data_IF_866830764457
#
_entry.id   IF_866830764457
#
_cell.length_a   1.000
_cell.length_b   1.000
_cell.length_c   1.000
_cell.angle_alpha   90.00
_cell.angle_beta   90.00
_cell.angle_gamma   90.00
#
_symmetry.space_group_name_H-M   'P 1'
#
loop_
_entity.id
_entity.type
_entity.pdbx_description
1 polymer ?
#
# COMPACT_ATOMS: atom_id res chain seq x y z
N UNK A 1 23.76 -18.02 13.87
CA UNK A 1 23.93 -18.09 12.00
C UNK A 1 22.57 -17.81 11.48
N UNK A 2 21.28 -18.06 12.02
CA UNK A 2 20.13 -18.13 11.06
C UNK A 2 19.73 -16.29 11.41
N UNK A 3 20.26 -15.52 12.13
CA UNK A 3 19.81 -14.17 12.11
C UNK A 3 20.05 -13.03 11.45
N UNK A 4 21.62 -13.61 10.62
CA UNK A 4 22.15 -12.42 9.94
C UNK A 4 22.28 -12.65 8.82
N UNK A 5 21.25 -13.39 8.02
CA UNK A 5 20.69 -13.76 6.62
C UNK A 5 19.67 -12.89 6.20
N UNK A 6 18.45 -12.87 6.98
CA UNK A 6 17.17 -12.40 7.00
C UNK A 6 17.41 -10.75 7.03
N UNK A 7 18.12 -9.92 7.32
CA UNK A 7 18.64 -8.59 7.60
C UNK A 7 19.49 -8.16 6.12
N UNK A 8 20.51 -9.37 4.97
CA UNK A 8 21.03 -8.88 3.91
C UNK A 8 19.78 -9.31 2.67
N UNK A 9 19.29 -9.57 3.29
CA UNK A 9 18.11 -10.36 2.26
C UNK A 9 16.93 -9.04 2.06
N UNK A 10 16.51 -8.38 3.00
CA UNK A 10 15.59 -7.22 3.16
C UNK A 10 16.48 -5.73 2.60
N UNK A 11 17.18 -5.99 2.69
CA UNK A 11 18.34 -4.66 2.55
C UNK A 11 18.22 -4.95 1.08
N UNK A 12 18.01 -5.87 0.07
CA UNK A 12 17.85 -5.54 -1.51
C UNK A 12 16.54 -5.76 -1.86
N UNK A 13 15.46 -5.63 -0.87
CA UNK A 13 14.19 -5.32 -1.24
C UNK A 13 13.97 -3.86 -0.61
N UNK A 14 14.31 -2.63 -1.13
CA UNK A 14 13.91 -1.53 -0.36
C UNK A 14 12.51 -1.18 0.42
N UNK A 15 11.42 -1.45 -0.79
CA UNK A 15 10.43 -1.46 -0.30
C UNK A 15 9.37 -3.27 -1.22
N UNK A 16 8.43 -3.55 -0.65
CA UNK A 16 7.75 -4.46 -1.12
C UNK A 16 6.74 -3.60 -1.75
N UNK A 17 6.02 -3.39 -2.62
CA UNK A 17 5.17 -3.23 -3.72
C UNK A 17 3.81 -4.16 -3.78
N UNK A 18 2.74 -3.46 -2.90
CA UNK A 18 1.49 -4.43 -3.12
C UNK A 18 0.38 -3.47 -4.39
N UNK A 19 -0.33 -3.95 -4.85
CA UNK A 19 -1.68 -3.86 -5.13
C UNK A 19 -2.43 -3.72 -4.41
N UNK A 20 -3.25 -2.89 -4.16
CA UNK A 20 -4.45 -2.53 -3.34
C UNK A 20 -5.80 -2.25 -4.40
N UNK A 21 -7.53 -2.83 -3.95
CA UNK A 21 -8.12 -1.69 -4.61
C UNK A 21 -9.02 -1.29 -3.64
N UNK A 22 -9.49 -0.32 -4.30
CA UNK A 22 -10.44 0.70 -3.16
C UNK A 22 -11.78 -0.51 -3.38
N UNK A 23 -12.16 -0.51 -2.12
CA UNK A 23 -13.60 -1.17 -1.75
C UNK A 23 -14.20 -0.29 -1.02
N UNK A 24 -13.91 0.71 -0.54
CA UNK A 24 -15.01 1.81 0.32
C UNK A 24 -14.44 3.09 0.16
N UNK A 25 -14.85 4.24 0.18
CA UNK A 25 -14.53 5.64 0.11
C UNK A 25 -14.85 6.25 1.45
N UNK A 26 -15.88 6.29 2.06
CA UNK A 26 -16.33 6.63 3.31
C UNK A 26 -17.02 5.61 4.23
N UNK A 27 -15.97 4.59 4.93
CA UNK A 27 -14.84 5.18 5.47
C UNK A 27 -13.59 4.45 4.51
N UNK A 28 -12.67 5.12 3.96
CA UNK A 28 -11.81 5.08 3.08
C UNK A 28 -10.90 3.66 3.35
N UNK A 29 -11.23 2.59 2.51
CA UNK A 29 -10.62 1.27 2.54
C UNK A 29 -9.90 0.55 1.15
N UNK A 30 -9.24 0.16 1.65
CA UNK A 30 -7.74 0.13 0.19
C UNK A 30 -8.14 -2.24 0.88
N UNK A 31 -8.21 -2.89 -0.24
CA UNK A 31 -7.85 -4.21 -0.21
C UNK A 31 -7.19 -4.14 -0.78
N UNK A 32 -5.62 -5.37 -0.25
CA UNK A 32 -4.48 -5.64 -0.83
C UNK A 32 -4.36 -7.07 -1.39
N UNK A 33 -4.90 -7.86 -0.18
CA UNK A 33 -5.15 -8.89 -0.33
C UNK A 33 -6.46 -9.98 -0.48
N UNK A 34 -6.41 -10.86 -0.54
CA UNK A 34 -7.83 -11.68 0.25
C UNK A 34 -8.23 -11.60 1.66
N UNK A 35 -7.62 -11.81 2.26
CA UNK A 35 -7.67 -11.17 3.78
C UNK A 35 -7.20 -9.79 4.44
N UNK A 36 -6.83 -9.12 3.79
CA UNK A 36 -5.75 -7.86 4.06
C UNK A 36 -6.70 -6.12 3.18
N UNK A 37 -7.66 -5.48 4.52
CA UNK A 37 -7.98 -4.59 4.61
C UNK A 37 -7.26 -3.59 5.05
N UNK A 38 -6.91 -2.46 4.26
CA UNK A 38 -6.38 -1.22 5.18
C UNK A 38 -7.49 -0.25 4.78
N UNK A 39 -7.22 0.49 6.35
CA UNK A 39 -7.84 1.55 6.61
C UNK A 39 -6.93 2.70 6.10
N UNK A 40 -7.89 3.94 6.22
CA UNK A 40 -7.62 5.48 6.20
C UNK A 40 -6.29 5.21 7.20
N UNK A 41 -6.12 5.38 8.36
CA UNK A 41 -5.40 5.31 9.24
C UNK A 41 -4.01 4.51 9.15
N UNK A 42 -3.60 3.06 7.93
CA UNK A 42 -2.79 2.89 7.40
C UNK A 42 -2.33 3.37 6.16
N UNK A 43 -2.53 3.79 5.87
CA UNK A 43 -2.78 4.99 4.24
C UNK A 43 -2.28 6.42 4.18
N UNK A 44 -1.06 6.37 3.43
CA UNK A 44 -0.04 7.24 3.39
C UNK A 44 -0.24 7.87 2.00
N UNK A 45 -0.66 9.17 1.60
CA UNK A 45 -0.71 9.63 0.54
C UNK A 45 0.43 11.28 -0.13
N UNK A 46 0.16 11.18 -1.22
CA UNK A 46 0.93 12.21 -1.33
C UNK A 46 0.26 13.59 -1.13
N UNK A 47 0.59 15.31 -0.79
CA UNK A 47 0.35 16.01 -0.42
C UNK A 47 -0.85 16.76 -1.70
N UNK A 48 -2.30 16.95 -1.04
CA UNK A 48 -3.18 17.41 -2.34
C UNK A 48 -3.85 16.39 -3.06
N UNK A 49 -3.33 14.52 -2.59
CA UNK A 49 -4.20 13.68 -2.67
C UNK A 49 -5.15 13.70 -1.47
N UNK A 50 -6.49 12.79 -2.06
CA UNK A 50 -7.66 12.95 -0.84
C UNK A 50 -8.52 12.10 -1.76
N UNK A 51 -8.94 11.20 -0.36
CA UNK A 51 -9.93 10.25 -0.82
C UNK A 51 -10.94 10.44 -1.73
N UNK A 52 -11.33 11.90 -2.62
CA UNK A 52 -12.36 11.87 -3.54
C UNK A 52 -11.48 12.01 -5.27
N UNK A 53 -10.29 11.55 -4.68
CA UNK A 53 -9.30 11.61 -5.74
C UNK A 53 -8.92 9.90 -6.59
N UNK A 54 -10.12 9.18 -5.84
CA UNK A 54 -10.15 7.89 -5.70
C UNK A 54 -11.33 7.15 -6.05
N UNK A 55 -11.90 6.34 -6.35
CA UNK A 55 -13.21 5.82 -6.90
C UNK A 55 -13.14 3.65 -6.52
N UNK A 56 -14.00 3.88 -6.12
CA UNK A 56 -14.19 2.60 -5.89
C UNK A 56 -14.13 1.32 -7.03
N UNK A 57 -12.94 0.72 -6.82
CA UNK A 57 -12.79 -0.29 -7.96
C UNK A 57 -11.92 -0.08 -8.59
N UNK A 58 -10.89 1.18 -8.05
CA UNK A 58 -9.32 1.68 -8.56
C UNK A 58 -8.32 0.81 -8.45
N UNK A 59 -7.48 0.08 -8.64
CA UNK A 59 -6.06 -0.54 -8.26
C UNK A 59 -5.77 0.38 -8.23
N UNK A 60 -4.76 0.76 -7.32
CA UNK A 60 -3.83 0.97 -6.59
C UNK A 60 -2.58 0.53 -6.47
N UNK A 61 -1.29 1.16 -6.45
CA UNK A 61 0.21 0.89 -6.28
C UNK A 61 0.36 1.70 -4.88
N UNK A 62 0.98 0.33 -3.70
CA UNK A 62 1.25 0.77 -2.37
C UNK A 62 2.33 0.31 -2.47
N UNK A 63 3.14 0.90 -1.44
CA UNK A 63 4.77 1.02 -0.88
C UNK A 63 4.07 0.72 0.53
N UNK A 64 4.73 -0.46 1.09
CA UNK A 64 4.87 -0.62 2.63
C UNK A 64 6.15 -0.07 3.25
N UNK A 65 6.29 0.87 3.86
CA UNK A 65 6.96 0.95 4.65
C UNK A 65 7.56 0.15 5.42
N UNK A 66 9.14 -0.22 5.41
CA UNK A 66 10.03 -0.94 6.17
C UNK A 66 9.66 -0.80 7.57
N UNK A 67 9.30 -1.69 8.24
CA UNK A 67 9.37 -1.49 10.14
C UNK A 67 8.08 -1.11 10.72
N UNK A 68 6.89 -0.89 9.85
CA UNK A 68 5.54 -0.53 10.08
C UNK A 68 4.21 -1.50 9.14
N UNK A 69 3.55 -0.80 9.73
CA UNK A 69 2.10 -1.38 8.91
C UNK A 69 1.84 -0.29 7.91
N UNK A 70 2.39 0.93 7.82
CA UNK A 70 1.79 1.85 6.93
C UNK A 70 2.24 1.61 5.50
N UNK A 71 1.37 2.12 4.49
CA UNK A 71 1.26 1.49 2.91
C UNK A 71 1.06 3.26 2.59
N UNK A 72 1.96 3.68 1.45
CA UNK A 72 2.33 4.42 0.92
C UNK A 72 1.44 4.85 -0.57
N UNK A 73 0.63 4.96 -0.73
CA UNK A 73 -0.10 5.23 -1.76
C UNK A 73 0.77 5.96 -3.01
N UNK A 74 0.90 5.45 -4.00
CA UNK A 74 2.26 6.09 -5.20
C UNK A 74 1.54 6.41 -6.25
N UNK A 75 0.21 5.34 -6.65
CA UNK A 75 -0.40 6.19 -7.75
C UNK A 75 -1.08 4.75 -8.44
N UNK A 76 -2.55 5.38 -9.25
CA UNK A 76 -3.10 4.51 -9.55
C UNK A 76 -2.40 3.54 -10.81
N UNK A 77 -2.84 1.63 -11.13
CA UNK A 77 -2.87 1.29 -11.88
C UNK A 77 -2.94 1.06 -13.23
N UNK A 78 -2.52 1.92 -14.13
CA UNK A 78 -3.27 2.47 -15.56
C UNK A 78 -2.84 0.89 -16.20
N UNK A 79 -3.20 0.55 -18.01
CA UNK A 79 -2.78 0.05 -18.46
C UNK A 79 -2.30 0.97 -19.71
N UNK A 80 -1.35 0.00 -20.30
CA UNK A 80 -0.50 0.92 -21.14
C UNK A 80 -1.50 0.07 -22.76
#
# INVERSE_FOLDING_TARGET
MKQIAENVFEARRPADWYYGKVISLSPFQVQIDQKTVLEKNFLAVRTGVSASSFKVGDKLILLRKQGGQEYLILDKKGAL
#
